data_IF_857271399535
#
_entry.id   IF_857271399535
#
_cell.length_a   1.000
_cell.length_b   1.000
_cell.length_c   1.000
_cell.angle_alpha   90.00
_cell.angle_beta   90.00
_cell.angle_gamma   90.00
#
_symmetry.space_group_name_H-M   'P 1'
#
loop_
_entity.id
_entity.type
_entity.pdbx_description
1 polymer ?
#
# COMPACT_ATOMS: atom_id res chain seq x y z
N UNK A 1 -3.01 1.39 18.24
CA UNK A 1 -2.23 0.25 17.76
C UNK A 1 -3.15 -0.85 17.39
N UNK A 2 -3.67 -0.86 16.73
CA UNK A 2 -4.84 -2.56 16.51
C UNK A 2 -4.86 -2.33 15.12
N UNK A 3 -5.20 -1.86 14.46
CA UNK A 3 -5.91 -1.46 13.01
C UNK A 3 -6.08 -2.70 12.10
N UNK A 4 -4.54 -2.44 11.51
CA UNK A 4 -3.86 -3.85 10.90
C UNK A 4 -3.78 -4.83 10.96
N UNK A 5 -3.29 -4.73 12.18
CA UNK A 5 -3.17 -6.68 13.43
C UNK A 5 -4.53 -7.05 13.18
N UNK A 6 -5.35 -6.29 13.32
CA UNK A 6 -6.82 -7.15 13.17
C UNK A 6 -7.62 -7.08 11.53
N UNK A 7 -6.97 -6.61 11.10
CA UNK A 7 -6.98 -7.08 9.58
C UNK A 7 -6.14 -7.83 8.90
N UNK A 8 -4.95 -8.29 9.33
CA UNK A 8 -4.21 -9.40 9.68
C UNK A 8 -4.84 -10.27 9.77
N UNK A 9 -5.22 -10.55 11.07
CA UNK A 9 -6.24 -11.40 11.90
C UNK A 9 -7.52 -11.94 11.00
N UNK A 10 -8.19 -10.97 10.55
CA UNK A 10 -9.40 -11.39 9.98
C UNK A 10 -8.96 -12.21 8.17
N UNK A 11 -7.61 -11.62 7.70
CA UNK A 11 -7.05 -12.12 6.52
C UNK A 11 -7.00 -13.46 6.70
N UNK A 12 -5.77 -13.89 7.52
CA UNK A 12 -5.73 -15.53 8.36
C UNK A 12 -6.56 -16.16 8.68
N UNK A 13 -7.36 -15.85 9.34
CA UNK A 13 -8.77 -16.90 9.39
C UNK A 13 -9.71 -16.88 8.55
N UNK A 14 -9.48 -16.18 7.40
CA UNK A 14 -10.99 -16.35 6.47
C UNK A 14 -9.76 -17.17 5.30
N UNK A 15 -8.71 -17.39 5.59
CA UNK A 15 -7.67 -18.36 4.80
C UNK A 15 -8.56 -19.32 3.45
N UNK A 16 -9.70 -19.93 3.62
CA UNK A 16 -10.61 -20.63 2.68
C UNK A 16 -10.82 -19.39 1.54
N UNK A 17 -10.55 -18.07 1.94
CA UNK A 17 -10.96 -16.82 1.07
C UNK A 17 -10.13 -16.80 0.15
N UNK A 18 -8.93 -17.55 -0.60
CA UNK A 18 -8.53 -17.73 -2.38
C UNK A 18 -9.06 -16.22 -2.43
N UNK A 19 -10.36 -15.61 -2.72
CA UNK A 19 -10.88 -14.62 -2.77
C UNK A 19 -10.39 -13.36 -2.18
N UNK A 20 -9.69 -12.75 -1.31
CA UNK A 20 -9.50 -12.03 -1.31
C UNK A 20 -8.44 -10.65 -2.06
N UNK A 21 -7.27 -12.08 -2.97
CA UNK A 21 -6.63 -11.50 -3.86
C UNK A 21 -7.42 -11.12 -4.88
N UNK A 22 -8.68 -12.30 -5.66
CA UNK A 22 -9.67 -11.30 -6.43
C UNK A 22 -10.45 -10.52 -5.96
N UNK A 23 -10.68 -10.58 -4.63
CA UNK A 23 -11.55 -9.04 -4.81
C UNK A 23 -10.83 -8.06 -4.77
N UNK A 24 -9.54 -7.95 -3.98
CA UNK A 24 -8.80 -6.62 -3.80
C UNK A 24 -8.56 -6.11 -5.71
N UNK A 25 -8.04 -7.03 -6.39
CA UNK A 25 -7.83 -7.18 -7.48
C UNK A 25 -9.69 -6.50 -8.79
N UNK A 26 -10.71 -7.16 -8.04
CA UNK A 26 -11.97 -6.87 -8.52
C UNK A 26 -12.88 -5.84 -8.12
N UNK A 27 -12.33 -5.43 -6.71
CA UNK A 27 -13.35 -5.03 -6.11
C UNK A 27 -13.19 -2.87 -6.03
N UNK A 28 -12.61 -2.78 -6.80
CA UNK A 28 -12.20 -0.73 -7.05
C UNK A 28 -12.33 -0.57 -6.05
N UNK A 29 -12.38 0.73 -6.12
CA UNK A 29 -11.69 1.76 -5.41
C UNK A 29 -13.22 1.92 -4.19
N UNK A 30 -14.50 1.40 -4.23
CA UNK A 30 -15.80 1.82 -3.09
C UNK A 30 -15.60 0.35 -1.96
N UNK A 31 -15.45 -0.66 -2.69
CA UNK A 31 -15.20 -2.07 -1.22
C UNK A 31 -14.54 -1.87 -0.86
N UNK A 32 -12.93 -1.74 -1.25
CA UNK A 32 -12.13 -1.33 -0.70
C UNK A 32 -12.17 -0.37 0.83
N UNK A 33 -12.72 0.71 0.03
CA UNK A 33 -12.61 1.70 0.95
C UNK A 33 -14.30 2.09 1.92
N UNK A 34 -15.32 0.49 1.69
CA UNK A 34 -16.15 0.34 2.71
C UNK A 34 -15.22 -0.92 3.82
N UNK A 35 -14.74 -1.88 3.10
CA UNK A 35 -13.65 -2.88 3.88
C UNK A 35 -12.80 -2.05 4.66
N UNK A 36 -12.41 -1.12 4.68
CA UNK A 36 -11.46 0.27 5.61
C UNK A 36 -12.31 0.49 6.09
N UNK A 37 -13.38 0.97 6.06
CA UNK A 37 -14.21 2.13 6.55
C UNK A 37 -14.82 0.95 7.66
N UNK A 38 -15.44 -0.07 7.19
CA UNK A 38 -15.91 -0.91 8.40
C UNK A 38 -15.26 -1.26 9.52
N UNK A 39 -13.80 -1.93 8.57
CA UNK A 39 -12.58 -2.77 9.86
C UNK A 39 -11.83 -1.36 10.77
N UNK A 40 -12.22 -0.13 9.94
CA UNK A 40 -11.46 1.47 10.97
C UNK A 40 -12.96 1.80 11.81
N UNK A 41 -14.02 1.91 11.28
CA UNK A 41 -15.14 2.50 12.07
C UNK A 41 -15.39 1.80 13.08
N UNK A 42 -15.29 0.29 13.05
CA UNK A 42 -15.33 -0.47 14.27
C UNK A 42 -14.49 -0.53 15.21
N UNK A 43 -13.55 0.60 14.80
CA UNK A 43 -12.56 0.74 15.62
C UNK A 43 -12.48 2.29 16.48
N UNK A 44 -13.20 3.09 15.92
CA UNK A 44 -13.86 4.41 16.48
C UNK A 44 -14.03 4.87 17.93
N UNK A 45 -14.24 3.44 19.35
CA UNK A 45 -13.79 3.44 20.17
C UNK A 45 -12.67 3.72 20.77
N UNK A 46 -11.40 3.58 19.84
CA UNK A 46 -9.95 4.37 20.32
C UNK A 46 -9.42 4.80 19.59
N UNK A 47 -9.18 6.24 19.49
CA UNK A 47 -8.74 7.14 19.04
C UNK A 47 -7.87 7.46 18.02
N UNK A 48 -8.04 7.68 16.48
CA UNK A 48 -6.72 8.15 15.75
C UNK A 48 -6.05 6.82 15.22
N UNK A 49 -6.16 6.80 13.60
CA UNK A 49 -4.97 5.82 13.42
C UNK A 49 -3.66 5.93 13.72
N UNK A 50 -2.76 5.35 14.19
CA UNK A 50 -1.46 5.58 14.88
C UNK A 50 -0.87 5.54 13.94
N UNK A 51 0.41 6.86 13.28
CA UNK A 51 1.14 7.01 12.25
C UNK A 51 1.49 6.14 11.84
N UNK A 52 1.44 4.68 12.09
CA UNK A 52 2.07 3.50 11.24
C UNK A 52 0.82 3.25 10.33
N UNK A 53 -0.19 3.14 10.93
CA UNK A 53 -1.14 3.38 9.31
C UNK A 53 -1.94 3.85 8.85
N UNK A 54 -1.48 5.56 8.87
CA UNK A 54 -1.07 6.32 8.41
C UNK A 54 -0.48 6.13 7.05
N UNK A 55 0.78 6.33 7.13
CA UNK A 55 2.00 5.73 6.33
C UNK A 55 1.30 4.53 5.42
N UNK A 56 1.40 3.34 5.90
CA UNK A 56 0.76 2.19 5.38
C UNK A 56 -0.42 2.52 4.22
N UNK A 57 -1.40 3.28 4.71
CA UNK A 57 -2.48 3.67 3.55
C UNK A 57 -2.21 4.63 2.47
N UNK A 58 -1.30 5.76 2.86
CA UNK A 58 -0.41 6.66 1.82
C UNK A 58 0.36 6.06 0.86
N UNK A 59 1.35 4.97 1.75
CA UNK A 59 2.36 4.46 0.85
C UNK A 59 1.26 3.27 -0.42
N UNK A 60 0.38 2.94 -0.01
CA UNK A 60 -0.95 1.89 -1.13
C UNK A 60 -1.15 2.48 -1.79
N UNK A 61 -1.93 4.04 -1.23
CA UNK A 61 -3.02 4.55 -2.39
C UNK A 61 -1.67 5.28 -3.42
N UNK A 62 -0.57 5.69 -2.77
CA UNK A 62 0.28 6.86 -3.65
C UNK A 62 1.08 5.34 -4.60
N UNK A 63 1.61 3.86 -4.29
CA UNK A 63 1.93 2.95 -5.28
C UNK A 63 1.15 2.68 -6.28
N UNK A 64 -0.32 2.74 -5.82
CA UNK A 64 -1.57 2.73 -6.78
C UNK A 64 -1.69 3.45 -8.29
N UNK A 65 -1.73 4.78 -7.64
CA UNK A 65 -1.82 6.06 -8.26
C UNK A 65 -0.79 6.10 -9.38
N UNK A 66 0.56 5.57 -9.17
CA UNK A 66 1.67 5.50 -9.94
C UNK A 66 1.78 4.56 -10.84
N UNK A 67 0.96 3.62 -10.80
CA UNK A 67 0.72 2.16 -11.57
C UNK A 67 1.09 3.19 -13.28
N UNK A 68 -0.03 3.91 -13.50
CA UNK A 68 0.43 4.51 -14.93
C UNK A 68 1.65 4.94 -15.09
N UNK A 69 1.98 5.87 -14.38
CA UNK A 69 3.56 6.77 -14.70
C UNK A 69 4.68 5.90 -14.60
N UNK A 70 4.56 4.25 -14.00
CA UNK A 70 5.45 3.39 -14.29
C UNK A 70 5.15 2.36 -15.36
N UNK A 71 4.51 2.70 -16.38
CA UNK A 71 3.82 2.09 -17.07
C UNK A 71 3.34 0.20 -16.93
N UNK A 72 2.86 0.33 -15.54
CA UNK A 72 1.82 -0.98 -14.66
C UNK A 72 0.78 -1.23 -14.56
N UNK A 73 0.18 -0.20 -15.57
CA UNK A 73 -1.09 0.46 -14.74
C UNK A 73 -2.37 -0.77 -15.09
N UNK A 74 -1.97 -2.45 -15.54
CA UNK A 74 -2.34 -3.68 -15.28
C UNK A 74 -2.33 -3.67 -13.49
N UNK A 75 -1.31 -3.87 -13.30
CA UNK A 75 -1.12 -4.09 -11.36
C UNK A 75 -1.17 -3.08 -10.50
N UNK A 76 -1.88 -1.55 -10.71
CA UNK A 76 -2.19 -0.97 -9.81
C UNK A 76 -2.85 -1.50 -8.48
N UNK A 77 -3.60 -2.62 -8.77
CA UNK A 77 -4.41 -3.23 -7.00
C UNK A 77 -3.53 -4.18 -6.60
N UNK A 78 -2.31 -4.46 -7.12
CA UNK A 78 -0.80 -5.23 -7.08
C UNK A 78 -0.06 -3.91 -6.06
N UNK A 79 0.08 -3.02 -6.65
CA UNK A 79 1.02 -1.92 -6.18
C UNK A 79 0.17 -1.87 -5.12
N UNK A 80 -1.06 -1.67 -5.11
CA UNK A 80 -1.67 -0.80 -3.69
C UNK A 80 -1.55 -2.10 -2.47
N UNK A 81 -1.57 -3.17 -2.81
CA UNK A 81 -1.76 -4.03 -1.77
C UNK A 81 0.14 -4.01 -1.24
N UNK A 82 1.14 -3.90 -2.51
CA UNK A 82 2.67 -3.78 -1.99
C UNK A 82 2.79 -2.47 -1.20
N UNK A 83 1.80 -1.30 -1.19
CA UNK A 83 1.77 -0.14 -0.55
C UNK A 83 1.34 -0.33 1.32
N UNK A 84 0.48 -1.15 1.39
CA UNK A 84 -0.31 -1.52 2.14
C UNK A 84 0.31 -2.63 3.38
N UNK A 85 0.99 -3.39 3.19
CA UNK A 85 1.83 -4.24 3.59
C UNK A 85 3.50 -3.66 3.58
N UNK A 86 3.73 -2.83 3.34
CA UNK A 86 4.84 -2.09 3.44
C UNK A 86 5.59 -1.60 4.81
N UNK A 87 4.72 -1.54 5.69
CA UNK A 87 5.20 -2.28 7.01
C UNK A 87 4.80 -2.58 8.38
N UNK A 88 4.37 -3.91 7.69
CA UNK A 88 3.40 -4.99 8.30
C UNK A 88 4.12 -5.62 9.12
N UNK A 89 5.47 -5.50 8.78
CA UNK A 89 6.54 -6.04 9.81
C UNK A 89 6.77 -5.50 11.22
N UNK A 90 6.25 -4.01 11.35
CA UNK A 90 6.57 -3.50 12.05
C UNK A 90 5.17 -3.32 13.40
N UNK A 91 3.87 -3.46 12.61
CA UNK A 91 2.69 -3.79 13.35
C UNK A 91 2.37 -5.06 13.91
N UNK A 92 2.74 -5.70 13.20
CA UNK A 92 2.56 -7.91 14.06
C UNK A 92 4.03 -7.53 14.57
N UNK A 93 5.27 -6.84 14.75
CA UNK A 93 6.27 -6.89 15.63
C UNK A 93 7.14 -8.68 14.77
N UNK A 94 7.07 -8.70 14.09
CA UNK A 94 7.94 -9.63 13.61
C UNK A 94 8.92 -9.73 12.06
N UNK A 95 9.77 -9.94 11.85
CA UNK A 95 10.69 -10.11 10.37
C UNK A 95 9.29 -10.03 9.38
N UNK A 96 9.24 -8.96 7.96
CA UNK A 96 8.42 -8.84 7.24
C UNK A 96 8.42 -10.32 6.43
N UNK A 97 9.48 -11.25 6.57
CA UNK A 97 9.38 -12.04 5.86
C UNK A 97 8.28 -13.47 6.47
N UNK A 98 8.40 -13.55 8.21
CA UNK A 98 6.74 -14.18 8.67
C UNK A 98 6.00 -13.10 8.56
N UNK A 99 5.72 -12.10 8.34
CA UNK A 99 4.60 -11.59 8.41
C UNK A 99 4.14 -11.24 7.04
N UNK A 100 4.65 -11.53 6.02
CA UNK A 100 4.07 -11.95 4.41
C UNK A 100 3.44 -13.13 4.48
N UNK A 101 4.25 -14.05 5.42
CA UNK A 101 3.19 -15.43 4.98
C UNK A 101 1.70 -15.38 5.64
N UNK A 102 1.20 -14.85 7.10
CA UNK A 102 0.57 -14.41 7.02
C UNK A 102 -1.14 -13.92 6.28
N UNK A 103 -0.45 -13.38 5.51
CA UNK A 103 -1.64 -12.46 4.14
C UNK A 103 -1.63 -13.21 3.10
N UNK A 104 -0.57 -13.94 2.53
CA UNK A 104 -0.81 -14.83 1.62
C UNK A 104 -0.50 -13.96 0.20
N UNK A 105 0.65 -12.94 -0.42
CA UNK A 105 0.97 -12.71 -1.22
C UNK A 105 1.64 -12.65 -2.66
N UNK A 106 1.51 -12.12 -3.60
CA UNK A 106 2.42 -12.53 -5.18
C UNK A 106 3.63 -12.43 -4.63
N UNK A 107 4.41 -13.30 -5.47
CA UNK A 107 6.09 -13.47 -5.46
C UNK A 107 6.77 -11.87 -5.77
N UNK A 108 5.98 -11.16 -6.90
CA UNK A 108 6.71 -9.99 -7.19
C UNK A 108 5.96 -9.03 -5.50
N UNK A 109 4.93 -9.29 -4.99
CA UNK A 109 5.68 -8.19 -3.55
C UNK A 109 6.00 -8.93 -2.75
N UNK A 110 6.19 -10.18 -2.38
CA UNK A 110 7.40 -10.75 -1.57
C UNK A 110 8.75 -10.13 -2.07
N UNK A 111 9.20 -10.33 -3.49
CA UNK A 111 10.62 -10.30 -3.77
C UNK A 111 10.75 -8.58 -3.60
N UNK A 112 9.91 -7.79 -3.58
CA UNK A 112 9.92 -6.22 -3.46
C UNK A 112 9.96 -6.03 -1.99
N UNK A 113 9.36 -6.50 -1.11
CA UNK A 113 9.12 -5.87 0.44
C UNK A 113 9.87 -6.51 1.37
N UNK A 114 10.52 -7.88 0.39
CA UNK A 114 12.03 -8.46 1.08
C UNK A 114 12.86 -8.28 0.84
N UNK A 115 13.23 -8.51 -0.66
CA UNK A 115 14.72 -8.33 -1.28
C UNK A 115 14.72 -7.04 -2.18
N UNK A 116 14.35 -6.08 -1.56
CA UNK A 116 13.98 -5.05 -2.04
C UNK A 116 14.15 -5.08 -3.62
N UNK A 117 14.07 -6.20 -4.43
CA UNK A 117 14.30 -6.59 -5.86
C UNK A 117 12.84 -6.81 -6.69
N UNK A 118 13.12 -7.18 -8.13
CA UNK A 118 11.78 -7.62 -8.47
C UNK A 118 10.94 -6.48 -9.85
N UNK A 119 9.96 -6.70 -9.95
CA UNK A 119 8.90 -5.68 -10.76
C UNK A 119 8.30 -4.48 -10.31
N UNK A 120 8.22 -4.73 -8.69
CA UNK A 120 7.45 -3.88 -8.02
C UNK A 120 8.63 -2.91 -6.66
N UNK A 121 9.53 -3.31 -7.00
CA UNK A 121 10.89 -2.61 -6.18
C UNK A 121 10.65 -1.39 -6.29
N UNK A 122 10.96 -0.61 -7.79
CA UNK A 122 11.05 0.41 -8.25
C UNK A 122 9.98 1.24 -7.53
N UNK A 123 8.61 0.91 -7.34
CA UNK A 123 7.81 1.57 -7.19
C UNK A 123 7.74 1.74 -5.70
N UNK A 124 7.98 0.96 -5.22
CA UNK A 124 8.41 0.53 -3.39
C UNK A 124 9.45 1.96 -3.08
N UNK A 125 10.37 1.76 -4.13
CA UNK A 125 11.64 2.51 -3.93
C UNK A 125 11.06 4.20 -3.49
N UNK A 126 10.76 4.65 -5.53
CA UNK A 126 10.33 5.14 -5.28
C UNK A 126 9.33 6.39 -4.11
N UNK A 127 8.13 5.43 -3.80
CA UNK A 127 7.75 5.75 -2.57
C UNK A 127 8.29 6.32 -1.53
N UNK A 128 9.00 5.55 -1.33
CA UNK A 128 10.12 5.84 -0.28
C UNK A 128 11.11 6.99 -0.42
N UNK A 129 11.48 7.42 -1.44
CA UNK A 129 12.43 8.57 -1.16
C UNK A 129 11.44 9.51 -1.77
N UNK A 130 10.16 9.60 -2.10
CA UNK A 130 9.11 10.73 -2.06
C UNK A 130 8.83 10.87 -0.59
N UNK A 131 8.47 9.95 0.36
CA UNK A 131 7.90 9.70 1.93
C UNK A 131 9.59 10.86 2.63
N UNK A 132 10.80 10.48 2.31
CA UNK A 132 11.95 11.00 3.01
C UNK A 132 12.35 12.39 2.53
N UNK A 133 11.19 13.07 1.23
CA UNK A 133 11.83 14.11 0.73
C UNK A 133 13.16 14.40 -0.13
N UNK A 134 13.45 12.77 -0.22
CA UNK A 134 14.86 12.94 -1.08
C UNK A 134 14.73 13.16 -2.69
N UNK A 135 14.43 14.74 -2.69
CA UNK A 135 14.46 15.47 -4.19
C UNK A 135 15.35 14.51 -5.21
N UNK A 136 16.65 14.73 -4.90
CA UNK A 136 17.78 14.24 -5.82
C UNK A 136 17.41 12.75 -6.72
N UNK A 137 17.27 12.00 -5.76
CA UNK A 137 17.26 10.36 -6.35
C UNK A 137 15.37 10.56 -6.88
N UNK A 138 14.77 11.36 -6.15
CA UNK A 138 13.12 11.77 -7.50
C UNK A 138 13.89 12.15 -8.63
N UNK A 139 14.05 13.20 -8.82
CA UNK A 139 14.40 13.94 -10.05
C UNK A 139 15.36 13.09 -10.65
N UNK A 140 16.37 12.31 -10.26
CA UNK A 140 16.95 11.50 -11.23
C UNK A 140 16.56 10.28 -11.29
N UNK A 141 15.67 9.70 -10.54
CA UNK A 141 14.42 8.62 -11.14
C UNK A 141 13.85 8.88 -12.29
N UNK A 142 12.74 10.03 -12.03
CA UNK A 142 12.37 10.71 -12.96
C UNK A 142 12.64 11.38 -14.46
N UNK A 143 13.89 11.59 -14.12
CA UNK A 143 15.01 11.91 -15.37
C UNK A 143 15.04 10.24 -16.70
N UNK A 144 15.13 9.68 -16.12
CA UNK A 144 15.47 8.68 -16.55
C UNK A 144 14.73 7.72 -17.00
N UNK A 145 13.60 7.61 -16.31
CA UNK A 145 12.18 6.65 -17.08
C UNK A 145 11.15 7.28 -17.25
N UNK A 146 11.57 8.73 -17.82
CA UNK A 146 10.66 9.94 -18.79
C UNK A 146 9.76 10.07 -17.90
N UNK A 147 9.46 10.41 -16.74
CA UNK A 147 8.27 10.58 -15.74
C UNK A 147 7.70 12.18 -16.00
N UNK A 148 6.27 12.14 -16.16
CA UNK A 148 5.89 13.54 -15.70
C UNK A 148 6.03 13.78 -14.37
N UNK A 149 6.58 14.62 -14.18
CA UNK A 149 6.57 15.62 -12.87
C UNK A 149 4.72 16.13 -12.15
N UNK A 150 4.44 16.22 -13.13
CA UNK A 150 2.63 16.54 -13.04
C UNK A 150 2.17 15.87 -12.56
N UNK A 151 2.66 14.00 -13.28
CA UNK A 151 1.44 12.79 -13.04
C UNK A 151 1.80 12.75 -11.30
N UNK A 152 2.99 12.70 -10.94
CA UNK A 152 3.89 12.18 -9.81
C UNK A 152 3.21 13.25 -8.69
N UNK A 153 2.93 14.69 -8.82
CA UNK A 153 2.78 14.87 -8.00
C UNK A 153 1.02 14.63 -7.85
N UNK A 154 0.07 14.83 -8.92
CA UNK A 154 -0.98 14.63 -8.90
C UNK A 154 -1.61 13.16 -8.49
N UNK A 155 -0.58 11.95 -8.86
CA UNK A 155 -0.60 11.24 -8.10
C UNK A 155 -0.77 11.08 -6.46
N UNK A 156 0.66 12.07 -5.74
CA UNK A 156 0.59 11.98 -4.34
C UNK A 156 -0.73 12.82 -4.18
N UNK A 157 -0.80 13.86 -4.29
CA UNK A 157 -2.05 14.75 -4.35
C UNK A 157 -3.34 14.01 -3.89
N UNK A 158 -3.28 13.22 -4.73
CA UNK A 158 -4.67 12.54 -4.90
C UNK A 158 -4.65 11.25 -3.75
N UNK A 159 -3.38 11.03 -3.71
CA UNK A 159 -3.66 10.12 -2.26
C UNK A 159 -3.62 10.49 -0.98
N UNK A 160 -3.15 11.47 -0.76
CA UNK A 160 -3.72 12.49 0.27
C UNK A 160 -5.23 13.00 0.81
N UNK A 161 -5.67 13.24 -0.57
CA UNK A 161 -6.95 13.48 -0.53
C UNK A 161 -8.26 12.13 -0.06
N UNK A 162 -7.46 11.45 -1.11
CA UNK A 162 -8.35 9.86 -0.49
C UNK A 162 -8.08 9.57 1.16
N UNK A 163 -7.04 9.04 1.74
CA UNK A 163 -6.83 9.10 3.30
C UNK A 163 -7.46 9.99 3.63
N UNK A 164 -7.95 11.54 3.45
CA UNK A 164 -8.58 12.30 4.04
C UNK A 164 -9.90 12.27 4.20
N UNK A 165 -10.49 11.62 2.72
CA UNK A 165 -12.15 11.28 2.31
C UNK A 165 -12.29 9.57 3.10
N UNK A 166 -11.33 8.81 4.21
CA UNK A 166 -11.56 7.86 4.63
C UNK A 166 -11.97 8.13 5.95
N UNK A 167 -11.84 9.53 6.71
CA UNK A 167 -11.69 9.52 7.97
C UNK A 167 -13.04 10.98 7.97
N UNK A 168 -13.43 11.48 7.10
CA UNK A 168 -14.53 12.44 7.10
C UNK A 168 -15.85 11.83 6.51
#
# INVERSE_FOLDING_TARGET
>A
MISLLKMVNHMTVNSEITSIRHAAAMLGQKELKKWINTAVTSQLCADRPNEIMRVSLLRAKFAENLATVFEMGGQAGELFLMGLFSVLDLIINKPMEEALKMVKVSKEIEEALIEDKGHFAPVLEFVKQYESANWQEIDRTMLLNHMDSKQVYDAYITALRWYRDLFS
#
